data_IF_731599877754
#
_entry.id   IF_731599877754
#
_cell.length_a   1.000
_cell.length_b   1.000
_cell.length_c   1.000
_cell.angle_alpha   90.00
_cell.angle_beta   90.00
_cell.angle_gamma   90.00
#
_symmetry.space_group_name_H-M   'P 1'
#
loop_
_entity.id
_entity.type
_entity.pdbx_description
1 polymer ?
#
# COMPACT_ATOMS: atom_id res chain seq x y z
N UNK A 1 -13.51 14.84 -8.06
CA UNK A 1 -13.09 13.65 -7.17
C UNK A 1 -12.01 13.66 -6.07
N UNK A 2 -11.85 14.67 -4.74
CA UNK A 2 -10.78 14.02 -4.45
C UNK A 2 -10.81 13.56 -3.26
N UNK A 3 -10.44 11.88 -3.83
CA UNK A 3 -10.72 10.57 -2.66
C UNK A 3 -8.90 10.48 -1.90
N UNK A 4 -9.27 10.17 -0.38
CA UNK A 4 -8.29 9.80 0.32
C UNK A 4 -7.99 8.62 -0.02
N UNK A 5 -6.24 8.45 0.67
CA UNK A 5 -5.70 7.15 -0.13
C UNK A 5 -6.17 5.89 1.05
N UNK A 6 -7.06 6.58 2.03
CA UNK A 6 -7.65 5.35 3.45
C UNK A 6 -8.52 5.11 2.67
N UNK A 7 -9.27 5.41 1.78
CA UNK A 7 -10.32 4.38 1.59
C UNK A 7 -10.29 3.46 0.27
N UNK A 8 -8.80 3.43 0.31
CA UNK A 8 -8.44 2.90 -1.12
C UNK A 8 -7.41 1.41 -0.89
N UNK A 9 -7.41 0.21 -1.19
CA UNK A 9 -6.83 -1.09 -1.18
C UNK A 9 -5.95 -0.75 -2.55
N UNK A 10 -4.43 -1.40 -2.58
CA UNK A 10 -3.43 -1.23 -3.47
C UNK A 10 -2.68 -2.39 -3.11
N UNK A 11 -3.30 -3.53 -4.85
CA UNK A 11 -2.64 -4.62 -4.59
C UNK A 11 -1.09 -4.56 -5.58
N UNK A 12 -0.14 -4.88 -5.17
CA UNK A 12 1.44 -4.86 -5.35
C UNK A 12 1.84 -6.17 -5.57
N UNK A 13 2.72 -6.60 -6.56
CA UNK A 13 3.19 -7.93 -7.02
C UNK A 13 4.58 -7.84 -6.54
N UNK A 14 5.04 -6.90 -6.18
CA UNK A 14 6.60 -7.12 -6.07
C UNK A 14 7.44 -5.93 -7.05
N UNK A 15 6.89 -5.94 -7.87
CA UNK A 15 7.24 -4.85 -9.38
C UNK A 15 6.24 -3.81 -9.48
N UNK A 16 5.03 -4.03 -9.67
CA UNK A 16 4.34 -2.90 -9.80
C UNK A 16 2.62 -3.30 -9.13
N UNK A 17 2.09 -2.33 -9.18
CA UNK A 17 0.43 -1.99 -8.87
C UNK A 17 -0.78 -3.25 -10.16
N UNK A 18 -0.67 -3.97 -9.55
CA UNK A 18 -1.81 -4.72 -10.47
C UNK A 18 -3.55 -4.69 -9.70
N UNK A 19 -3.61 -4.31 -9.04
CA UNK A 19 -4.84 -3.44 -8.65
C UNK A 19 -5.22 -2.76 -7.66
N UNK A 20 -6.54 -1.50 -7.73
CA UNK A 20 -6.89 -1.02 -6.29
C UNK A 20 -8.25 -1.21 -6.42
N UNK A 21 -8.92 -0.91 -5.02
CA UNK A 21 -10.02 -1.23 -5.10
C UNK A 21 -10.29 -0.12 -4.06
N UNK A 22 -11.88 0.68 -3.83
CA UNK A 22 -12.61 0.72 -2.63
C UNK A 22 -12.96 0.06 -1.49
N UNK A 23 -11.89 -0.24 -0.56
CA UNK A 23 -11.95 -1.13 0.60
C UNK A 23 -12.85 -0.86 1.12
N UNK A 24 -13.63 0.56 1.59
CA UNK A 24 -14.69 0.28 2.47
C UNK A 24 -15.86 -0.13 2.33
N UNK A 25 -16.21 0.26 0.47
CA UNK A 25 -17.19 -0.19 -0.28
C UNK A 25 -17.61 -1.12 -0.70
N UNK A 26 -16.30 -1.89 -1.25
CA UNK A 26 -16.14 -2.80 -1.99
C UNK A 26 -15.46 -4.21 -1.32
N UNK A 27 -16.13 -4.57 -0.24
CA UNK A 27 -15.80 -5.46 0.79
C UNK A 27 -15.40 -6.80 0.22
N UNK A 28 -15.88 -7.33 -1.32
CA UNK A 28 -15.39 -8.40 -2.06
C UNK A 28 -14.61 -8.26 -2.89
N UNK A 29 -13.70 -6.78 -3.22
CA UNK A 29 -12.48 -6.73 -4.28
C UNK A 29 -12.96 -6.97 -6.19
N UNK A 30 -14.21 -6.65 -5.90
CA UNK A 30 -14.86 -6.92 -7.53
C UNK A 30 -13.95 -5.55 -8.45
N UNK A 31 -14.47 -4.62 -8.00
CA UNK A 31 -14.09 -3.80 -9.05
C UNK A 31 -12.67 -3.18 -8.65
N UNK A 32 -12.27 -3.39 -9.93
CA UNK A 32 -10.31 -3.00 -10.33
C UNK A 32 -10.47 -1.91 -10.65
N UNK A 33 -9.89 -0.43 -9.89
CA UNK A 33 -9.91 0.99 -10.07
C UNK A 33 -8.82 1.39 -10.57
N UNK A 34 -7.65 0.43 -10.74
CA UNK A 34 -6.48 0.84 -11.26
C UNK A 34 -6.33 1.24 -12.47
N UNK A 35 -7.00 1.81 -13.20
CA UNK A 35 -6.92 2.58 -14.66
C UNK A 35 -8.16 3.77 -14.46
N UNK A 36 -8.76 3.37 -13.44
CA UNK A 36 -9.41 4.69 -12.82
C UNK A 36 -9.31 5.75 -11.95
N UNK A 37 -8.90 5.12 -11.26
CA UNK A 37 -7.76 5.83 -9.87
C UNK A 37 -6.87 7.09 -10.77
N UNK A 38 -7.04 8.70 -10.07
CA UNK A 38 -6.12 9.42 -10.08
C UNK A 38 -4.72 8.72 -9.59
N UNK A 39 -4.08 9.30 -10.36
CA UNK A 39 -2.52 8.80 -10.88
C UNK A 39 -1.76 10.04 -9.18
N UNK A 40 -2.06 10.96 -9.21
CA UNK A 40 -1.42 11.72 -7.50
C UNK A 40 -1.73 10.48 -6.16
N UNK A 41 -3.04 9.68 -6.37
CA UNK A 41 -3.39 8.91 -5.47
C UNK A 41 -2.55 7.75 -5.57
N UNK A 42 -2.41 7.01 -6.33
CA UNK A 42 -1.59 5.86 -6.59
C UNK A 42 -0.14 6.33 -6.70
N UNK A 43 0.37 6.91 -7.15
CA UNK A 43 1.63 7.71 -7.00
C UNK A 43 2.18 7.65 -5.08
N UNK A 44 1.15 8.26 -4.42
CA UNK A 44 1.62 8.52 -3.04
C UNK A 44 1.13 7.05 -2.58
N UNK A 45 0.49 5.99 -2.27
CA UNK A 45 0.00 4.72 -2.14
C UNK A 45 1.07 3.78 -2.43
N UNK A 46 1.86 4.05 -3.44
CA UNK A 46 3.19 3.28 -4.17
C UNK A 46 4.53 3.84 -3.13
N UNK A 47 4.25 5.04 -2.96
CA UNK A 47 5.66 6.00 -2.62
C UNK A 47 5.26 5.07 -0.74
N UNK A 48 4.10 5.47 0.17
CA UNK A 48 4.06 5.00 1.28
C UNK A 48 4.56 3.55 1.37
N UNK A 49 3.91 2.67 0.35
CA UNK A 49 4.48 1.43 0.47
C UNK A 49 6.10 1.40 0.43
N UNK A 50 6.88 1.61 -0.96
CA UNK A 50 8.09 1.38 -0.88
C UNK A 50 8.82 1.54 0.89
N UNK A 51 8.05 3.18 1.03
CA UNK A 51 8.74 3.31 2.64
C UNK A 51 8.56 2.57 3.44
N UNK A 52 7.18 1.85 3.50
CA UNK A 52 7.12 0.91 4.94
C UNK A 52 7.97 -0.23 4.37
N UNK A 53 7.85 -0.61 3.12
CA UNK A 53 9.19 -1.78 2.56
C UNK A 53 11.06 -1.74 3.27
N UNK A 54 11.21 0.07 2.59
CA UNK A 54 12.25 0.37 2.94
C UNK A 54 12.83 0.36 4.92
N UNK A 55 11.79 0.73 5.65
CA UNK A 55 11.69 0.60 6.72
C UNK A 55 12.20 -0.67 7.51
N UNK A 56 11.23 -1.44 7.15
CA UNK A 56 11.07 -3.02 7.33
C UNK A 56 12.80 -3.42 7.13
N UNK A 57 13.23 -3.48 5.72
CA UNK A 57 14.61 -3.93 5.36
C UNK A 57 15.37 -3.08 6.50
N UNK A 58 15.26 -1.98 6.74
CA UNK A 58 16.19 -1.44 7.59
C UNK A 58 16.41 -1.85 8.89
N UNK A 59 15.58 -2.44 9.32
CA UNK A 59 15.50 -2.72 10.67
C UNK A 59 16.39 -4.31 10.60
N UNK A 60 15.43 -5.20 9.92
CA UNK A 60 15.86 -6.62 9.72
C UNK A 60 17.81 -5.93 9.06
N UNK A 61 18.03 -5.43 8.57
CA UNK A 61 19.39 -4.99 8.19
C UNK A 61 20.06 -5.00 9.63
N UNK A 62 19.90 -4.24 10.41
CA UNK A 62 20.41 -3.65 11.50
C UNK A 62 19.73 -4.55 12.96
N UNK A 63 19.30 -5.70 12.77
CA UNK A 63 19.12 -6.43 13.39
C UNK A 63 18.20 -6.26 14.58
N UNK A 64 17.24 -5.10 14.47
CA UNK A 64 16.28 -4.40 15.32
C UNK A 64 14.92 -5.36 15.58
N UNK A 65 14.26 -6.25 15.27
CA UNK A 65 13.70 -7.56 15.43
C UNK A 65 13.76 -7.54 17.00
N UNK A 66 14.40 -7.03 17.40
CA UNK A 66 14.04 -7.16 18.92
C UNK A 66 13.40 -6.90 20.11
N UNK A 67 12.31 -7.99 20.15
CA UNK A 67 11.07 -7.48 21.24
C UNK A 67 12.14 -8.10 22.29
N UNK A 68 12.21 -7.13 22.95
CA UNK A 68 13.01 -7.61 24.15
C UNK A 68 11.81 -8.21 25.76
N UNK A 69 11.44 -9.22 25.62
CA UNK A 69 10.41 -9.57 26.75
C UNK A 69 11.33 -9.32 28.21
N UNK A 70 10.68 -8.48 28.73
CA UNK A 70 11.19 -8.41 30.23
C UNK A 70 10.52 -9.36 31.02
#
# INVERSE_FOLDING_TARGET
MSGNKGDYLLQFDGEKTIAVYRFKTDKLLKENLSSEIDSSVRERMEDELKAIIQQYMERMVNDELTFSNK
#
